data_IF_391948757050
#
_entry.id   IF_391948757050
#
_cell.length_a   1.000
_cell.length_b   1.000
_cell.length_c   1.000
_cell.angle_alpha   90.00
_cell.angle_beta   90.00
_cell.angle_gamma   90.00
#
_symmetry.space_group_name_H-M   'P 1'
#
loop_
_entity.id
_entity.type
_entity.pdbx_description
1 polymer ?
#
# COMPACT_ATOMS: atom_id res chain seq x y z
N UNK A 1 0.30 -7.68 33.44
CA UNK A 1 1.06 -6.86 32.67
C UNK A 1 1.97 -6.44 33.03
N UNK A 2 3.31 -6.91 31.91
CA UNK A 2 4.80 -6.31 32.01
C UNK A 2 4.87 -5.21 32.60
N UNK A 3 5.79 -4.82 33.85
CA UNK A 3 6.75 -3.60 34.24
C UNK A 3 7.14 -3.02 32.72
N UNK A 4 6.87 -2.33 32.26
CA UNK A 4 7.75 -1.47 31.17
C UNK A 4 8.64 -0.64 31.72
N UNK A 5 9.48 -0.92 31.72
CA UNK A 5 10.97 -0.41 32.26
C UNK A 5 10.72 1.39 32.82
N UNK A 6 10.69 2.08 33.93
CA UNK A 6 10.69 3.44 34.28
C UNK A 6 11.04 4.37 33.31
N UNK A 7 12.28 4.12 32.24
CA UNK A 7 12.70 4.87 31.66
C UNK A 7 11.80 5.13 30.11
N UNK A 8 10.98 3.19 29.71
CA UNK A 8 10.11 4.12 28.59
C UNK A 8 8.57 4.26 28.77
N UNK A 9 8.42 4.69 30.52
CA UNK A 9 7.17 5.63 30.57
C UNK A 9 8.24 6.77 30.42
N UNK A 10 9.15 7.29 31.29
CA UNK A 10 9.73 8.40 31.15
C UNK A 10 9.53 8.87 29.32
N UNK A 11 10.32 8.13 28.28
CA UNK A 11 10.15 8.68 27.33
C UNK A 11 8.80 8.86 26.88
N UNK A 12 8.47 7.57 27.26
CA UNK A 12 6.21 8.31 26.33
C UNK A 12 5.52 9.80 27.17
N UNK A 13 5.90 10.01 28.40
CA UNK A 13 5.73 11.44 29.07
C UNK A 13 6.36 12.67 28.61
N UNK A 14 7.74 12.34 27.85
CA UNK A 14 8.82 13.15 27.35
C UNK A 14 8.15 13.56 25.73
N UNK A 15 7.66 12.18 25.34
CA UNK A 15 7.10 12.54 23.74
C UNK A 15 5.76 13.35 24.04
N UNK A 16 4.94 13.34 25.02
CA UNK A 16 3.35 13.49 24.85
C UNK A 16 3.24 14.90 24.81
N UNK A 17 4.49 15.14 26.50
CA UNK A 17 4.36 16.88 25.91
C UNK A 17 5.03 17.68 25.37
N UNK A 18 6.19 17.13 24.41
CA UNK A 18 6.46 17.45 23.19
C UNK A 18 5.38 17.83 22.43
N UNK A 19 4.49 17.25 22.19
CA UNK A 19 3.26 16.67 21.39
C UNK A 19 2.34 18.02 21.41
N UNK A 20 2.39 17.97 22.42
CA UNK A 20 1.05 19.16 23.22
C UNK A 20 1.93 20.20 23.91
N UNK A 21 2.21 20.89 23.15
CA UNK A 21 3.42 22.26 23.84
C UNK A 21 3.58 22.44 25.09
N UNK A 22 3.91 21.46 25.96
CA UNK A 22 4.27 21.30 27.12
C UNK A 22 2.91 20.70 28.30
N UNK A 23 1.97 20.95 27.66
CA UNK A 23 0.81 20.33 28.10
C UNK A 23 0.64 19.04 28.36
N UNK A 24 0.38 18.35 29.84
CA UNK A 24 0.09 17.17 30.20
C UNK A 24 -1.29 16.77 30.45
N UNK A 25 -2.33 16.50 29.43
CA UNK A 25 -3.96 16.03 29.77
C UNK A 25 -3.16 14.69 31.66
N UNK A 26 -3.97 14.96 32.09
CA UNK A 26 -4.34 14.41 33.55
C UNK A 26 -4.75 12.56 33.23
N UNK A 27 -5.59 12.52 32.70
CA UNK A 27 -5.60 11.07 31.72
C UNK A 27 -4.92 10.38 31.30
N UNK A 28 -3.81 11.05 30.87
CA UNK A 28 -2.45 10.49 30.36
C UNK A 28 -1.71 9.75 31.02
N UNK A 29 -1.47 11.09 32.20
CA UNK A 29 -0.61 10.76 33.66
C UNK A 29 -1.23 9.42 34.14
N UNK A 30 -2.28 9.48 34.48
CA UNK A 30 -2.63 8.05 35.23
C UNK A 30 -2.99 7.19 34.58
N UNK A 31 -3.18 6.76 33.16
CA UNK A 31 -2.56 5.69 32.16
C UNK A 31 -1.22 5.12 32.64
N UNK A 32 -0.23 6.15 33.11
CA UNK A 32 1.24 5.93 32.19
C UNK A 32 1.95 5.40 33.61
N UNK A 33 1.28 6.04 34.37
CA UNK A 33 1.89 6.04 36.47
C UNK A 33 1.28 5.53 37.39
N UNK A 34 -0.19 5.37 37.59
CA UNK A 34 -0.64 4.99 37.94
C UNK A 34 -0.63 3.35 37.65
N UNK A 35 -0.47 1.99 38.67
CA UNK A 35 -0.94 0.83 38.25
C UNK A 35 -2.64 0.62 38.81
N UNK A 36 -2.71 -0.03 37.04
CA UNK A 36 -4.29 -0.46 36.67
C UNK A 36 -5.16 -0.86 38.24
N UNK A 37 -4.69 -1.75 38.87
CA UNK A 37 -5.24 -2.26 40.30
C UNK A 37 -5.98 -0.89 40.82
N UNK A 38 -4.78 0.33 40.98
CA UNK A 38 -5.39 1.07 41.85
C UNK A 38 -5.98 2.24 41.15
N UNK A 39 -6.51 2.12 39.85
CA UNK A 39 -7.00 2.95 38.71
C UNK A 39 -8.75 1.95 39.30
N UNK A 40 -8.59 1.21 38.63
CA UNK A 40 -9.46 0.15 39.25
C UNK A 40 -10.16 0.27 41.21
N UNK A 41 -9.71 0.65 42.11
CA UNK A 41 -10.03 0.49 42.65
C UNK A 41 -10.65 1.77 43.07
N UNK A 42 -10.17 3.08 42.61
CA UNK A 42 -10.16 4.11 42.12
C UNK A 42 -11.57 4.60 41.83
N UNK A 43 -11.88 3.92 40.59
CA UNK A 43 -13.33 3.75 39.84
C UNK A 43 -13.76 3.02 40.63
N UNK A 44 -13.76 2.06 41.47
CA UNK A 44 -14.74 1.49 42.04
C UNK A 44 -15.18 2.56 43.83
N UNK A 45 -14.41 3.08 43.89
CA UNK A 45 -14.68 3.90 45.10
C UNK A 45 -15.56 5.12 45.09
N UNK A 46 -15.30 5.70 43.49
CA UNK A 46 -15.97 6.98 43.38
C UNK A 46 -17.37 6.48 42.24
N UNK A 47 -17.40 5.62 42.55
CA UNK A 47 -18.82 4.72 41.83
C UNK A 47 -18.65 5.31 39.83
N UNK A 48 -17.54 5.29 39.52
CA UNK A 48 -17.46 5.34 37.99
C UNK A 48 -17.43 4.25 37.08
N UNK A 49 -18.75 3.77 36.21
CA UNK A 49 -18.78 3.09 35.52
C UNK A 49 -18.49 3.13 34.35
N UNK A 50 -17.50 1.75 33.49
CA UNK A 50 -17.31 2.04 31.80
C UNK A 50 -18.68 1.52 31.11
N UNK A 51 -18.87 2.05 30.42
CA UNK A 51 -19.73 1.12 29.63
C UNK A 51 -19.07 -0.08 28.58
N UNK A 52 -19.92 -1.30 28.98
CA UNK A 52 -19.54 -2.48 28.55
C UNK A 52 -18.58 -3.12 28.84
N UNK A 53 -17.87 -2.53 30.06
CA UNK A 53 -17.01 -3.19 30.88
C UNK A 53 -17.28 -3.73 32.66
N UNK A 54 -16.54 -4.65 33.08
CA UNK A 54 -17.01 -4.73 34.76
C UNK A 54 -15.67 -3.91 34.88
N UNK A 55 -15.59 -3.36 36.13
CA UNK A 55 -14.64 -1.99 36.58
C UNK A 55 -13.41 -3.41 36.92
N UNK A 56 -13.02 -4.18 37.72
CA UNK A 56 -12.60 -5.42 37.67
C UNK A 56 -11.68 -5.83 36.16
N UNK A 57 -12.29 -5.77 35.19
CA UNK A 57 -11.85 -5.80 33.99
C UNK A 57 -11.54 -4.77 33.19
N UNK A 58 -11.90 -3.75 33.33
CA UNK A 58 -11.72 -2.29 32.69
C UNK A 58 -10.12 -2.11 32.26
N UNK A 59 -9.63 -1.95 31.35
CA UNK A 59 -8.47 -1.12 30.63
C UNK A 59 -8.44 -0.09 31.45
N UNK A 60 -6.69 0.23 31.27
CA UNK A 60 -6.64 1.86 31.93
C UNK A 60 -6.77 2.65 30.85
N UNK A 61 -6.70 2.28 29.64
CA UNK A 61 -7.44 3.36 28.04
C UNK A 61 -8.67 3.90 28.43
N UNK A 62 -9.51 2.94 29.38
CA UNK A 62 -11.20 3.63 29.21
C UNK A 62 -10.90 4.09 30.66
N UNK A 63 -10.87 4.04 31.41
CA UNK A 63 -10.90 4.37 33.14
C UNK A 63 -9.97 5.90 33.45
N UNK A 64 -8.88 5.83 32.26
CA UNK A 64 -8.40 7.37 32.89
C UNK A 64 -8.49 8.28 32.40
N UNK A 65 -10.08 8.56 31.02
CA UNK A 65 -10.22 9.69 30.86
C UNK A 65 -11.44 9.76 31.49
N UNK A 66 -11.96 8.65 32.06
CA UNK A 66 -13.59 9.13 32.94
C UNK A 66 -12.91 9.58 34.34
N UNK A 67 -11.80 9.30 34.92
CA UNK A 67 -11.38 9.49 36.16
C UNK A 67 -10.93 11.10 36.22
N UNK A 68 -10.78 11.56 35.13
CA UNK A 68 -9.95 12.91 34.23
C UNK A 68 -11.06 13.60 34.55
N UNK A 69 -12.33 13.46 34.10
CA UNK A 69 -13.38 14.28 34.01
C UNK A 69 -14.22 14.52 34.98
N UNK A 70 -14.67 14.00 36.17
CA UNK A 70 -14.58 14.00 37.34
C UNK A 70 -14.69 15.40 38.17
N UNK A 71 -15.73 15.13 38.84
CA UNK A 71 -16.03 16.91 39.52
C UNK A 71 -14.54 17.31 40.51
N UNK A 72 -14.56 18.65 41.11
CA UNK A 72 -13.27 18.92 41.41
C UNK A 72 -13.21 18.32 42.78
N UNK A 73 -14.27 18.11 43.79
CA UNK A 73 -13.93 17.02 44.76
C UNK A 73 -13.05 15.62 44.77
N UNK A 74 -13.91 14.60 44.04
CA UNK A 74 -13.79 13.41 43.55
C UNK A 74 -12.34 13.84 42.36
N UNK A 75 -12.51 14.80 41.89
CA UNK A 75 -10.38 14.51 41.07
C UNK A 75 -9.63 15.34 42.00
N UNK A 76 -9.86 15.81 43.10
CA UNK A 76 -8.02 16.18 44.31
C UNK A 76 -8.38 14.69 44.58
N UNK A 77 -8.60 13.39 45.24
CA UNK A 77 -8.19 11.92 45.09
C UNK A 77 -7.97 11.44 43.95
N UNK A 78 -8.07 11.49 43.06
CA UNK A 78 -7.43 11.42 41.70
C UNK A 78 -5.92 11.81 41.83
N UNK A 79 -5.92 12.82 41.62
CA UNK A 79 -4.55 13.86 41.91
C UNK A 79 -3.86 13.00 43.31
N UNK A 80 -3.97 13.28 44.34
CA UNK A 80 -3.63 12.53 45.35
C UNK A 80 -3.08 11.14 45.21
N UNK A 81 -3.78 9.99 44.53
CA UNK A 81 -3.44 9.06 44.44
C UNK A 81 -2.11 9.23 42.95
N UNK A 82 -2.40 9.96 42.28
CA UNK A 82 -1.49 10.38 41.11
C UNK A 82 -0.39 10.87 41.96
N UNK A 83 0.16 11.61 42.77
CA UNK A 83 1.16 12.13 43.51
C UNK A 83 1.66 10.85 44.19
N UNK A 84 0.77 10.43 44.89
CA UNK A 84 1.76 9.01 45.81
C UNK A 84 2.03 7.82 44.95
N UNK A 85 1.57 7.68 43.92
CA UNK A 85 2.00 7.20 42.56
C UNK A 85 3.34 7.51 41.97
N UNK A 86 3.98 8.88 42.20
CA UNK A 86 5.09 9.69 41.39
C UNK A 86 6.17 9.44 43.13
N UNK A 87 5.81 9.48 44.08
CA UNK A 87 6.37 9.39 45.56
C UNK A 87 7.03 7.89 45.96
N UNK A 88 6.14 7.12 45.17
CA UNK A 88 6.65 5.61 45.58
C UNK A 88 7.37 5.32 44.57
N UNK A 89 8.01 5.69 43.81
CA UNK A 89 9.19 4.96 42.94
C UNK A 89 10.26 4.47 43.88
N UNK A 90 10.31 3.46 44.40
CA UNK A 90 11.47 2.81 44.78
C UNK A 90 13.15 3.56 44.86
N UNK A 91 13.62 3.70 45.89
CA UNK A 91 14.92 3.71 44.92
C UNK A 91 15.85 2.31 45.00
N UNK A 92 16.79 2.25 44.12
CA UNK A 92 17.13 0.95 43.42
C UNK A 92 17.88 0.17 44.40
N UNK A 93 17.65 -0.96 44.55
CA UNK A 93 18.51 -2.15 45.32
C UNK A 93 17.53 -2.73 46.30
N UNK A 94 17.43 -4.29 46.37
CA UNK A 94 18.00 -5.09 46.98
C UNK A 94 17.49 -6.52 45.98
N UNK A 95 18.39 -7.60 45.94
CA UNK A 95 17.89 -8.41 45.31
C UNK A 95 17.34 -9.44 46.33
N UNK A 96 15.56 -9.88 45.47
CA UNK A 96 15.02 -10.99 46.02
C UNK A 96 15.56 -12.13 44.99
N UNK A 97 16.23 -13.02 45.39
CA UNK A 97 16.58 -14.45 45.16
C UNK A 97 15.12 -15.12 44.93
N UNK A 98 14.65 -15.16 43.66
CA UNK A 98 13.50 -15.93 43.36
C UNK A 98 14.24 -16.27 41.66
N UNK A 99 14.30 -17.64 41.37
CA UNK A 99 14.80 -18.14 39.79
C UNK A 99 14.67 -17.59 38.64
N UNK A 100 16.20 -17.47 38.40
CA UNK A 100 16.40 -17.70 36.89
C UNK A 100 16.16 -18.35 36.39
N UNK A 101 15.35 -17.85 35.39
CA UNK A 101 14.79 -18.64 33.98
C UNK A 101 14.88 -17.22 33.07
N UNK A 102 14.41 -16.04 33.27
CA UNK A 102 13.74 -15.12 32.39
C UNK A 102 15.06 -14.35 31.28
N UNK A 103 16.61 -14.56 31.82
CA UNK A 103 17.44 -13.75 31.52
C UNK A 103 17.93 -14.52 30.09
N UNK A 104 18.18 -15.66 30.36
CA UNK A 104 18.75 -16.99 29.17
C UNK A 104 17.54 -17.01 27.65
N UNK A 105 16.10 -17.16 28.02
CA UNK A 105 15.11 -17.26 27.18
C UNK A 105 15.29 -15.79 26.29
N UNK A 106 14.91 -14.65 27.31
CA UNK A 106 15.11 -13.23 26.13
C UNK A 106 16.11 -13.63 25.48
N UNK A 107 17.55 -13.67 26.01
CA UNK A 107 18.79 -13.62 25.40
C UNK A 107 18.63 -14.38 23.55
N UNK A 108 17.92 -15.77 24.31
CA UNK A 108 17.81 -16.81 23.01
C UNK A 108 16.65 -15.81 22.06
N UNK A 109 15.78 -15.60 22.61
CA UNK A 109 15.08 -14.85 21.36
C UNK A 109 15.37 -13.59 20.71
N UNK A 110 16.19 -12.74 21.71
CA UNK A 110 17.07 -11.97 20.55
C UNK A 110 17.90 -12.20 19.40
N UNK A 111 18.85 -13.50 20.37
CA UNK A 111 19.93 -14.35 19.07
C UNK A 111 18.48 -14.57 18.05
N UNK A 112 17.68 -15.39 18.29
CA UNK A 112 16.47 -15.93 17.48
C UNK A 112 16.50 -14.97 16.06
N UNK A 113 15.40 -14.13 16.58
CA UNK A 113 15.42 -12.87 16.26
C UNK A 113 16.85 -11.79 15.39
N UNK A 114 17.58 -11.52 15.25
CA UNK A 114 18.83 -11.29 14.79
C UNK A 114 18.87 -12.49 13.88
N UNK A 115 18.76 -13.47 13.64
CA UNK A 115 19.60 -14.63 12.93
C UNK A 115 18.11 -14.53 11.91
N UNK A 116 17.01 -14.39 12.52
CA UNK A 116 15.50 -14.71 11.38
C UNK A 116 16.10 -13.05 10.48
N UNK A 117 16.27 -12.29 10.66
CA UNK A 117 16.55 -10.92 10.03
C UNK A 117 17.49 -11.10 9.12
N UNK A 118 18.37 -11.62 9.65
CA UNK A 118 19.79 -11.81 8.88
C UNK A 118 19.29 -13.16 7.45
N UNK A 119 18.47 -14.00 7.86
CA UNK A 119 17.68 -14.66 6.73
C UNK A 119 17.19 -14.10 5.88
N UNK A 120 16.34 -13.47 6.45
CA UNK A 120 15.27 -12.23 6.06
C UNK A 120 15.69 -11.11 4.47
N UNK A 121 17.19 -10.90 5.29
CA UNK A 121 18.15 -10.02 4.38
C UNK A 121 18.57 -10.89 3.38
N UNK A 122 19.50 -11.85 3.43
CA UNK A 122 19.50 -12.64 2.54
C UNK A 122 18.78 -13.34 1.40
N UNK A 123 17.71 -13.76 2.30
CA UNK A 123 16.33 -14.15 1.16
C UNK A 123 15.93 -12.88 0.31
N UNK A 124 15.35 -11.34 1.03
CA UNK A 124 15.08 -10.73 -0.53
C UNK A 124 16.11 -10.32 -1.04
N UNK A 125 17.45 -10.00 -0.52
CA UNK A 125 18.58 -10.42 -1.95
C UNK A 125 18.96 -11.11 -2.87
N UNK A 126 18.43 -12.27 -2.65
CA UNK A 126 18.45 -13.41 -3.36
C UNK A 126 17.02 -13.22 -4.31
N UNK A 127 16.16 -13.10 -3.92
CA UNK A 127 14.70 -12.74 -4.22
C UNK A 127 14.58 -11.84 -5.39
N UNK A 128 15.17 -10.75 -5.19
CA UNK A 128 15.77 -9.66 -5.94
C UNK A 128 16.23 -10.01 -7.03
N UNK A 129 17.69 -10.79 -7.39
CA UNK A 129 18.21 -11.22 -8.44
C UNK A 129 17.50 -12.02 -8.98
N UNK A 130 16.43 -12.74 -8.51
CA UNK A 130 15.66 -13.88 -8.83
C UNK A 130 14.57 -13.32 -9.99
N UNK A 131 14.34 -12.05 -9.71
CA UNK A 131 12.88 -11.03 -10.43
C UNK A 131 13.71 -10.77 -11.51
N UNK A 132 14.89 -9.90 -11.00
CA UNK A 132 15.49 -9.56 -12.21
C UNK A 132 16.36 -10.85 -13.23
N UNK A 133 16.22 -11.56 -12.87
CA UNK A 133 16.51 -13.17 -13.76
C UNK A 133 14.84 -13.18 -14.99
N UNK A 134 14.11 -13.36 -14.07
CA UNK A 134 13.12 -13.63 -14.37
C UNK A 134 12.69 -12.48 -15.20
N UNK A 135 13.02 -11.47 -15.15
CA UNK A 135 12.74 -10.48 -16.50
C UNK A 135 13.77 -10.29 -17.30
N UNK A 136 14.82 -10.88 -17.21
CA UNK A 136 16.25 -10.72 -18.18
C UNK A 136 15.17 -11.77 -19.44
N UNK A 137 14.83 -13.05 -18.77
CA UNK A 137 14.26 -14.39 -19.05
C UNK A 137 13.62 -13.96 -20.47
N UNK A 138 12.33 -13.18 -19.63
CA UNK A 138 11.20 -12.56 -20.64
C UNK A 138 11.33 -12.15 -21.47
N UNK A 139 12.47 -10.93 -21.09
CA UNK A 139 12.99 -10.07 -22.93
C UNK A 139 13.44 -10.91 -23.49
N UNK A 140 14.45 -12.00 -23.06
CA UNK A 140 15.14 -13.03 -24.00
C UNK A 140 14.10 -13.89 -24.58
N UNK A 141 12.90 -14.37 -24.37
CA UNK A 141 11.76 -15.13 -24.81
C UNK A 141 10.86 -14.18 -26.04
N UNK A 142 10.97 -12.87 -25.36
CA UNK A 142 10.37 -11.85 -26.17
C UNK A 142 10.93 -11.90 -27.53
N UNK A 143 12.36 -11.44 -27.80
CA UNK A 143 13.48 -11.27 -28.69
C UNK A 143 13.38 -12.01 -29.34
N UNK A 144 13.09 -13.58 -29.04
CA UNK A 144 13.33 -14.85 -29.94
C UNK A 144 12.00 -14.92 -30.62
N UNK A 145 10.84 -14.54 -29.73
CA UNK A 145 9.62 -14.63 -31.02
C UNK A 145 9.65 -13.80 -31.92
N UNK A 146 10.09 -12.77 -31.75
CA UNK A 146 10.41 -11.44 -32.49
C UNK A 146 10.92 -11.94 -33.32
N UNK A 147 11.87 -12.70 -33.39
CA UNK A 147 12.78 -13.08 -34.26
C UNK A 147 12.46 -14.35 -35.25
N UNK A 148 11.73 -14.99 -34.56
CA UNK A 148 10.78 -16.21 -35.14
C UNK A 148 10.05 -15.46 -35.98
N UNK A 149 9.02 -14.63 -35.88
CA UNK A 149 7.78 -14.21 -36.50
C UNK A 149 8.50 -13.40 -37.85
N UNK A 150 9.30 -12.96 -37.81
CA UNK A 150 10.19 -11.95 -39.21
C UNK A 150 10.54 -12.97 -39.18
N UNK A 151 11.45 -14.04 -39.21
CA UNK A 151 11.59 -15.58 -40.07
C UNK A 151 10.61 -15.71 -40.87
N UNK A 152 9.53 -16.24 -40.19
CA UNK A 152 8.41 -16.93 -40.81
C UNK A 152 7.82 -16.21 -41.48
N UNK A 153 8.07 -14.67 -41.95
CA UNK A 153 7.35 -13.80 -42.42
C UNK A 153 8.28 -13.18 -43.81
N UNK A 154 9.24 -13.94 -43.76
CA UNK A 154 10.89 -14.20 -45.19
C UNK A 154 10.41 -15.33 -45.60
N UNK A 155 9.94 -16.33 -44.96
CA UNK A 155 9.59 -17.96 -45.30
C UNK A 155 7.96 -17.48 -46.62
N UNK A 156 7.19 -16.56 -46.13
CA UNK A 156 6.14 -16.18 -46.56
C UNK A 156 6.26 -15.72 -47.89
N UNK A 157 7.06 -14.57 -48.31
CA UNK A 157 7.41 -14.05 -49.12
C UNK A 157 8.37 -14.59 -50.03
N UNK A 158 9.56 -15.21 -49.70
CA UNK A 158 10.00 -16.32 -50.08
C UNK A 158 9.00 -17.68 -51.11
N UNK A 159 8.27 -18.17 -50.77
CA UNK A 159 7.71 -18.73 -51.20
C UNK A 159 6.45 -18.43 -52.24
N UNK A 160 6.37 -16.96 -51.67
CA UNK A 160 5.37 -16.15 -52.77
C UNK A 160 6.24 -16.04 -54.61
N UNK A 161 7.83 -15.37 -53.99
CA UNK A 161 8.45 -15.38 -55.41
C UNK A 161 8.85 -16.90 -55.74
N UNK A 162 8.95 -17.83 -54.95
CA UNK A 162 9.04 -18.87 -55.63
C UNK A 162 7.75 -19.82 -56.54
N UNK A 163 6.64 -19.39 -56.22
CA UNK A 163 5.29 -19.04 -56.96
C UNK A 163 5.70 -18.75 -58.19
N UNK A 164 5.65 -17.42 -58.15
CA UNK A 164 5.76 -16.50 -59.19
C UNK A 164 7.03 -17.20 -60.21
N UNK A 165 8.49 -17.18 -59.48
CA UNK A 165 9.50 -18.12 -60.33
C UNK A 165 9.51 -19.02 -61.28
N UNK A 166 8.90 -19.90 -60.94
CA UNK A 166 8.18 -21.13 -61.14
C UNK A 166 7.29 -20.90 -62.95
N UNK A 167 6.96 -19.90 -62.60
CA UNK A 167 5.64 -19.31 -63.69
C UNK A 167 6.60 -18.63 -65.14
N UNK A 168 8.13 -18.54 -64.84
CA UNK A 168 8.71 -17.69 -65.65
C UNK A 168 10.34 -18.22 -66.19
N UNK A 169 10.86 -18.93 -64.99
CA UNK A 169 12.04 -19.42 -65.33
C UNK A 169 12.63 -20.39 -64.50
N UNK A 170 13.57 -21.78 -64.90
CA UNK A 170 13.52 -22.48 -64.11
C UNK A 170 15.15 -22.55 -63.53
N UNK A 171 16.45 -21.83 -63.76
CA UNK A 171 17.65 -21.96 -63.08
C UNK A 171 17.74 -21.28 -61.75
N UNK A 172 16.69 -20.10 -61.92
CA UNK A 172 17.06 -19.61 -60.60
C UNK A 172 16.04 -19.83 -59.26
N UNK A 173 15.66 -21.67 -59.53
CA UNK A 173 14.02 -21.80 -58.66
C UNK A 173 15.25 -22.79 -57.64
N UNK A 174 16.30 -23.02 -58.03
CA UNK A 174 16.92 -24.40 -56.80
C UNK A 174 17.41 -23.28 -55.93
N UNK A 175 18.12 -22.17 -55.95
CA UNK A 175 18.66 -21.40 -55.13
C UNK A 175 17.75 -20.80 -54.52
N UNK A 176 16.71 -20.31 -54.76
CA UNK A 176 15.59 -20.49 -53.93
C UNK A 176 14.86 -21.50 -52.87
N UNK A 177 14.99 -22.33 -53.36
CA UNK A 177 14.37 -23.86 -52.94
C UNK A 177 15.23 -24.04 -51.81
N UNK A 178 16.69 -23.96 -51.99
CA UNK A 178 18.17 -24.09 -50.78
C UNK A 178 17.49 -23.27 -49.76
N UNK A 179 17.35 -21.94 -50.37
CA UNK A 179 17.64 -20.88 -49.14
C UNK A 179 15.76 -20.82 -48.62
N UNK A 180 14.90 -21.41 -48.90
CA UNK A 180 13.34 -21.87 -48.66
C UNK A 180 13.93 -23.06 -47.21
N UNK A 181 14.49 -23.81 -47.43
CA UNK A 181 14.79 -24.85 -47.06
C UNK A 181 15.59 -24.60 -45.73
N UNK A 182 16.74 -23.85 -45.81
CA UNK A 182 17.71 -23.15 -44.77
C UNK A 182 17.29 -22.20 -43.75
N UNK A 183 15.88 -21.43 -44.14
CA UNK A 183 15.25 -21.05 -43.47
C UNK A 183 14.48 -21.28 -42.65
N UNK A 184 13.98 -22.20 -43.38
CA UNK A 184 12.91 -23.05 -42.43
C UNK A 184 13.42 -23.93 -41.34
N UNK A 185 14.89 -24.63 -41.34
CA UNK A 185 15.45 -24.80 -40.57
C UNK A 185 15.72 -23.82 -39.51
N UNK A 186 16.65 -22.76 -39.89
CA UNK A 186 16.67 -21.59 -38.87
C UNK A 186 15.39 -21.49 -38.08
N UNK A 187 13.93 -21.35 -38.70
CA UNK A 187 12.38 -21.46 -38.02
C UNK A 187 12.35 -22.57 -37.04
N UNK A 188 12.95 -23.37 -37.51
CA UNK A 188 13.00 -25.31 -36.27
C UNK A 188 13.56 -24.70 -35.41
N UNK A 189 14.83 -24.24 -35.51
CA UNK A 189 15.64 -23.94 -34.31
C UNK A 189 15.32 -23.18 -33.33
N UNK A 190 15.27 -21.96 -34.24
CA UNK A 190 14.19 -20.80 -33.43
C UNK A 190 13.17 -21.00 -32.39
N UNK A 191 12.47 -21.68 -32.99
CA UNK A 191 11.47 -22.79 -32.27
C UNK A 191 12.09 -23.30 -31.18
N UNK A 192 12.92 -24.65 -31.19
CA UNK A 192 13.58 -25.34 -30.43
C UNK A 192 14.30 -24.24 -29.24
N UNK A 193 15.11 -23.18 -29.30
CA UNK A 193 15.28 -22.33 -28.04
C UNK A 193 14.23 -21.72 -27.79
N UNK A 194 13.42 -21.24 -28.37
CA UNK A 194 12.32 -20.44 -27.64
C UNK A 194 11.61 -21.00 -26.50
N UNK A 195 11.47 -22.40 -27.14
CA UNK A 195 11.00 -23.56 -26.13
C UNK A 195 11.75 -24.00 -25.23
N UNK A 196 13.18 -23.94 -25.28
CA UNK A 196 13.88 -23.67 -24.21
C UNK A 196 13.73 -23.18 -23.05
N UNK A 197 14.27 -21.86 -23.50
CA UNK A 197 13.69 -20.17 -22.60
C UNK A 197 12.39 -20.63 -22.28
N UNK A 198 11.42 -20.80 -22.58
CA UNK A 198 10.17 -20.73 -21.66
C UNK A 198 10.28 -21.74 -20.94
N UNK A 199 10.88 -23.21 -20.69
CA UNK A 199 10.76 -24.31 -19.84
C UNK A 199 11.37 -23.30 -18.74
N UNK A 200 13.08 -22.90 -19.08
CA UNK A 200 13.54 -22.09 -17.90
C UNK A 200 12.54 -21.14 -17.02
N UNK A 201 12.22 -20.10 -17.92
CA UNK A 201 11.67 -19.63 -17.37
C UNK A 201 10.30 -20.35 -16.27
N UNK A 202 9.68 -20.89 -16.64
CA UNK A 202 8.48 -21.73 -15.88
C UNK A 202 9.15 -22.17 -14.92
N UNK A 203 10.72 -22.80 -14.83
CA UNK A 203 11.32 -23.29 -13.57
C UNK A 203 11.81 -21.76 -12.82
N UNK A 204 11.91 -20.85 -13.28
CA UNK A 204 12.52 -19.21 -12.33
C UNK A 204 11.19 -19.16 -11.86
N UNK A 205 10.49 -18.98 -12.41
CA UNK A 205 9.10 -18.77 -11.81
C UNK A 205 8.72 -19.14 -10.76
N UNK A 206 8.30 -20.49 -10.76
CA UNK A 206 7.86 -21.32 -9.59
C UNK A 206 9.54 -21.26 -8.42
N UNK A 207 10.40 -21.04 -8.59
CA UNK A 207 11.45 -20.88 -7.47
C UNK A 207 11.38 -19.64 -6.80
N UNK A 208 10.70 -18.74 -7.81
CA UNK A 208 10.45 -17.10 -7.49
C UNK A 208 9.69 -17.20 -6.78
N UNK A 209 8.56 -18.15 -6.93
CA UNK A 209 7.32 -18.54 -6.00
C UNK A 209 7.31 -18.62 -4.14
N UNK A 210 8.29 -19.82 -4.46
CA UNK A 210 8.89 -20.51 -3.54
C UNK A 210 9.83 -19.64 -2.15
N UNK A 211 10.33 -19.15 -2.84
CA UNK A 211 11.41 -18.02 -2.15
C UNK A 211 10.35 -17.14 -1.65
N UNK A 212 9.34 -16.15 -2.13
CA UNK A 212 8.13 -15.38 -1.91
C UNK A 212 7.74 -15.67 -0.82
N UNK A 213 7.56 -17.24 -0.76
CA UNK A 213 7.05 -17.82 0.15
C UNK A 213 7.72 -17.65 1.73
N UNK A 214 9.05 -18.92 0.96
CA UNK A 214 9.53 -18.18 2.11
C UNK A 214 9.77 -17.52 3.49
N UNK A 215 9.87 -16.17 2.44
CA UNK A 215 10.16 -14.41 2.85
C UNK A 215 9.29 -14.49 3.88
N UNK A 216 7.82 -15.08 2.72
CA UNK A 216 6.54 -14.82 4.01
C UNK A 216 6.52 -15.57 5.65
N UNK A 217 6.65 -17.28 5.26
CA UNK A 217 7.22 -17.49 6.91
C UNK A 217 8.35 -17.11 7.76
N UNK A 218 9.38 -16.28 6.91
CA UNK A 218 10.07 -15.61 8.15
C UNK A 218 9.61 -14.53 8.43
N UNK A 219 8.89 -13.33 7.97
CA UNK A 219 8.23 -12.52 8.49
C UNK A 219 7.25 -12.40 9.65
N UNK A 220 6.49 -13.87 9.21
CA UNK A 220 5.37 -14.09 10.36
C UNK A 220 6.19 -14.31 11.78
N UNK A 221 7.31 -15.31 11.48
CA UNK A 221 7.72 -15.64 12.87
C UNK A 221 8.19 -13.90 13.42
N UNK A 222 8.46 -12.89 12.81
CA UNK A 222 8.99 -11.74 13.71
C UNK A 222 7.35 -10.64 13.89
N UNK A 223 8.18 -10.18 15.67
CA UNK A 223 6.87 -9.71 16.60
C UNK A 223 6.53 -8.36 15.69
N UNK A 224 5.43 -7.96 15.74
CA UNK A 224 4.50 -7.32 15.34
C UNK A 224 4.44 -5.92 15.31
N UNK A 225 5.34 -5.46 16.35
CA UNK A 225 6.06 -4.01 15.75
C UNK A 225 7.52 -3.92 15.56
N UNK A 226 7.84 -5.24 14.93
CA UNK A 226 8.80 -5.44 13.79
C UNK A 226 8.86 -5.59 12.19
N UNK A 227 7.49 -6.23 11.79
CA UNK A 227 7.01 -6.30 11.02
C UNK A 227 7.41 -5.24 9.46
N UNK A 228 7.53 -5.11 9.09
CA UNK A 228 8.06 -3.60 8.13
C UNK A 228 6.36 -3.56 7.72
N UNK A 229 6.04 -1.86 7.92
CA UNK A 229 4.82 -1.39 7.00
C UNK A 229 4.55 -2.22 5.60
N UNK A 230 4.33 -2.85 5.23
CA UNK A 230 3.85 -3.74 4.18
C UNK A 230 3.11 -2.73 3.13
N UNK A 231 4.57 -2.23 1.73
CA UNK A 231 3.32 -1.57 0.74
C UNK A 231 2.25 -2.13 0.61
N UNK A 232 0.55 -2.04 0.28
CA UNK A 232 -0.47 -2.41 0.53
C UNK A 232 -0.18 -3.13 -0.67
N UNK A 233 -0.46 -4.38 -1.10
CA UNK A 233 -0.46 -5.75 -1.77
C UNK A 233 -1.43 -4.60 -3.07
N UNK A 234 -1.26 -4.69 -4.18
CA UNK A 234 -2.18 -4.27 -5.27
C UNK A 234 -3.46 -5.02 -5.13
N UNK A 235 -4.26 -4.34 -5.26
CA UNK A 235 -5.61 -5.03 -5.05
C UNK A 235 -5.68 -5.88 -6.12
N UNK A 236 -6.00 -7.47 -6.15
CA UNK A 236 -6.56 -8.44 -6.94
C UNK A 236 -7.05 -7.41 -8.48
N UNK A 237 -6.62 -7.72 -9.38
CA UNK A 237 -7.01 -7.21 -10.47
C UNK A 237 -8.69 -7.09 -10.36
N UNK A 238 -9.52 -5.98 -9.69
CA UNK A 238 -11.17 -5.92 -9.97
C UNK A 238 -11.11 -5.62 -11.71
N UNK A 239 -11.98 -6.56 -12.02
CA UNK A 239 -12.75 -6.38 -13.59
C UNK A 239 -11.68 -5.56 -14.86
N UNK A 240 -11.56 -6.16 -15.95
CA UNK A 240 -10.48 -5.45 -16.92
C UNK A 240 -11.56 -4.07 -17.07
N UNK A 241 -10.67 -2.92 -16.99
CA UNK A 241 -10.89 -1.39 -17.02
C UNK A 241 -11.88 -1.04 -18.00
N UNK A 242 -13.09 -1.24 -17.68
CA UNK A 242 -14.09 -0.36 -18.52
C UNK A 242 -13.76 0.75 -19.15
N UNK A 243 -13.27 0.67 -20.39
CA UNK A 243 -13.38 2.47 -20.77
C UNK A 243 -14.65 3.24 -20.64
N UNK A 244 -14.25 3.99 -19.75
CA UNK A 244 -15.42 5.19 -19.61
C UNK A 244 -15.32 6.17 -20.52
N UNK A 245 -17.03 6.49 -20.71
CA UNK A 245 -16.93 8.20 -21.54
C UNK A 245 -17.40 8.98 -20.71
N UNK A 246 -16.38 10.25 -20.99
CA UNK A 246 -16.63 11.52 -20.41
C UNK A 246 -17.94 12.31 -21.21
N UNK A 247 -19.03 12.52 -20.74
CA UNK A 247 -20.18 13.70 -21.24
C UNK A 247 -19.91 15.01 -20.38
N UNK A 248 -19.64 15.69 -21.36
CA UNK A 248 -18.92 17.19 -20.75
C UNK A 248 -20.80 17.52 -20.88
N UNK A 249 -21.07 18.52 -19.41
CA UNK A 249 -22.55 19.45 -19.54
C UNK A 249 -21.87 20.85 -19.97
N UNK A 250 -22.85 21.63 -20.78
CA UNK A 250 -22.75 23.01 -20.99
C UNK A 250 -22.03 23.78 -19.82
N UNK A 251 -22.19 23.50 -18.43
CA UNK A 251 -21.64 24.11 -17.25
C UNK A 251 -20.14 24.16 -17.43
N UNK A 252 -19.68 22.93 -17.46
CA UNK A 252 -18.26 22.80 -17.66
C UNK A 252 -17.52 23.60 -18.53
N UNK A 253 -18.38 23.80 -19.92
CA UNK A 253 -17.44 24.79 -21.36
C UNK A 253 -17.37 26.01 -20.59
N UNK A 254 -18.63 26.55 -19.95
CA UNK A 254 -18.52 27.92 -19.38
C UNK A 254 -17.48 27.75 -18.56
N UNK A 255 -17.31 27.02 -17.44
CA UNK A 255 -16.17 26.93 -16.35
C UNK A 255 -14.45 27.26 -17.15
N UNK A 256 -14.91 26.82 -18.42
CA UNK A 256 -13.37 27.18 -18.99
C UNK A 256 -12.63 28.27 -19.22
N UNK A 257 -14.08 29.28 -19.80
CA UNK A 257 -13.29 31.08 -20.18
C UNK A 257 -12.81 31.34 -19.82
N UNK A 258 -12.30 31.42 -18.04
CA UNK A 258 -11.56 32.53 -17.26
C UNK A 258 -10.32 31.31 -16.73
N UNK A 259 -10.04 30.34 -17.43
CA UNK A 259 -8.62 29.34 -16.83
C UNK A 259 -8.09 29.07 -18.14
N UNK A 260 -6.85 29.20 -17.56
CA UNK A 260 -5.56 29.33 -18.68
C UNK A 260 -5.54 28.28 -19.23
N UNK A 261 -4.78 28.15 -20.94
CA UNK A 261 -4.96 26.66 -21.44
C UNK A 261 -3.87 25.69 -21.03
N UNK A 262 -3.52 25.55 -20.66
CA UNK A 262 -2.49 24.77 -20.11
C UNK A 262 -2.78 24.38 -18.62
N UNK A 263 -3.98 24.70 -17.98
CA UNK A 263 -4.62 24.83 -17.02
C UNK A 263 -5.78 23.46 -17.30
N UNK A 264 -6.42 24.08 -18.36
CA UNK A 264 -7.64 23.22 -19.15
C UNK A 264 -6.98 22.08 -19.56
N UNK A 265 -5.97 21.96 -20.15
CA UNK A 265 -5.27 20.46 -20.85
C UNK A 265 -5.02 19.27 -19.87
N UNK A 266 -4.58 20.21 -18.85
CA UNK A 266 -3.77 19.17 -17.39
C UNK A 266 -5.74 18.98 -17.20
N UNK A 267 -6.40 19.38 -16.79
CA UNK A 267 -7.55 19.25 -16.38
C UNK A 267 -8.36 17.40 -17.01
N UNK A 268 -8.32 18.26 -18.86
CA UNK A 268 -8.61 17.41 -19.84
C UNK A 268 -7.90 16.11 -19.86
N UNK A 269 -6.69 16.31 -19.59
CA UNK A 269 -5.63 15.00 -19.43
C UNK A 269 -6.32 13.83 -17.93
N UNK A 270 -6.50 14.56 -17.29
CA UNK A 270 -6.78 14.05 -15.79
C UNK A 270 -8.27 13.35 -15.91
N UNK A 271 -9.34 13.61 -16.56
CA UNK A 271 -10.43 13.07 -17.09
C UNK A 271 -9.74 11.80 -18.02
N UNK A 272 -9.22 11.98 -18.99
CA UNK A 272 -8.99 10.99 -19.93
C UNK A 272 -8.29 10.18 -19.30
N UNK A 273 -7.09 10.09 -18.40
CA UNK A 273 -6.32 9.05 -17.34
C UNK A 273 -7.71 8.67 -17.01
N UNK A 274 -8.64 9.10 -15.65
CA UNK A 274 -9.82 8.78 -15.02
C UNK A 274 -10.49 7.79 -15.39
N UNK A 275 -10.95 8.06 -17.14
CA UNK A 275 -11.82 7.26 -17.88
C UNK A 275 -10.90 5.97 -18.39
N UNK A 276 -10.14 6.06 -18.64
CA UNK A 276 -9.10 5.04 -19.22
C UNK A 276 -8.74 4.15 -17.78
N UNK A 277 -7.52 4.40 -17.21
CA UNK A 277 -7.25 3.66 -15.71
C UNK A 277 -8.35 3.72 -15.22
N UNK A 278 -9.13 4.26 -14.66
CA UNK A 278 -9.93 4.41 -13.39
C UNK A 278 -9.15 5.49 -12.20
N UNK A 279 -9.92 5.30 -10.80
CA UNK A 279 -9.74 6.11 -9.64
C UNK A 279 -8.67 5.51 -8.94
N UNK A 280 -8.01 4.60 -9.48
CA UNK A 280 -6.96 4.42 -8.27
C UNK A 280 -5.44 4.60 -8.99
N UNK A 281 -5.39 5.26 -10.17
CA UNK A 281 -4.39 5.48 -11.14
C UNK A 281 -3.63 6.55 -10.20
N UNK A 282 -1.90 5.60 -9.87
CA UNK A 282 -1.33 6.79 -9.32
C UNK A 282 -1.13 8.34 -9.28
N UNK A 283 -1.12 9.21 -8.69
CA UNK A 283 -1.15 10.61 -9.03
C UNK A 283 -2.55 11.24 -9.34
N UNK A 284 -3.51 10.38 -9.25
CA UNK A 284 -4.97 10.84 -9.91
C UNK A 284 -5.55 11.42 -7.84
N UNK A 285 -5.55 12.18 -7.84
CA UNK A 285 -6.72 12.04 -6.48
C UNK A 285 -7.90 12.63 -6.92
N UNK A 286 -9.00 11.53 -6.53
CA UNK A 286 -10.15 11.58 -6.62
C UNK A 286 -10.56 11.14 -5.51
N UNK A 287 -11.84 12.01 -4.67
CA UNK A 287 -12.86 11.67 -3.88
C UNK A 287 -14.04 11.70 -4.26
N UNK A 288 -15.14 10.94 -3.48
CA UNK A 288 -16.30 11.30 -3.17
C UNK A 288 -16.68 12.18 -2.81
N UNK A 289 -17.84 13.23 -2.78
CA UNK A 289 -18.20 14.22 -1.74
C UNK A 289 -19.27 13.44 -0.74
N UNK A 290 -19.13 13.78 0.78
CA UNK A 290 -20.39 12.86 1.38
C UNK A 290 -21.64 13.61 1.86
N UNK A 291 -22.56 12.83 1.06
CA UNK A 291 -23.52 13.45 1.29
C UNK A 291 -24.08 13.88 -0.05
N UNK A 292 -23.52 13.60 -1.52
CA UNK A 292 -24.05 13.57 -2.43
C UNK A 292 -23.34 12.71 -3.85
N UNK A 293 -24.03 12.75 -4.52
CA UNK A 293 -23.80 11.77 -5.93
C UNK A 293 -22.75 12.46 -6.71
N UNK A 294 -21.44 13.27 -6.32
CA UNK A 294 -21.19 14.14 -6.28
C UNK A 294 -19.15 13.78 -6.48
N UNK A 295 -18.54 13.54 -7.56
CA UNK A 295 -17.00 13.30 -7.26
C UNK A 295 -15.95 14.67 -7.86
N UNK A 296 -15.09 14.72 -7.17
CA UNK A 296 -14.35 15.67 -7.15
C UNK A 296 -12.81 14.83 -7.78
N UNK A 297 -12.49 15.20 -8.72
CA UNK A 297 -10.72 15.07 -9.48
C UNK A 297 -9.74 16.39 -9.36
N UNK A 298 -8.86 16.06 -8.57
CA UNK A 298 -7.80 16.95 -8.85
C UNK A 298 -7.08 16.67 -10.30
N UNK A 299 -6.87 17.98 -10.75
CA UNK A 299 -6.73 18.37 -11.91
C UNK A 299 -5.50 19.01 -11.66
N UNK A 300 -4.99 19.79 -10.40
CA UNK A 300 -3.54 20.35 -10.35
C UNK A 300 -4.29 20.73 -8.73
N UNK A 301 -2.87 21.61 -8.26
CA UNK A 301 -2.98 21.94 -7.30
C UNK A 301 -4.03 22.75 -6.93
N UNK A 302 -4.36 23.88 -7.87
CA UNK A 302 -6.10 24.65 -7.32
C UNK A 302 -6.69 24.02 -8.20
N UNK A 303 -6.75 23.12 -9.30
CA UNK A 303 -8.21 23.51 -9.80
C UNK A 303 -8.66 21.87 -9.59
N UNK A 304 -10.11 21.57 -9.64
CA UNK A 304 -10.84 20.49 -9.36
C UNK A 304 -11.84 20.27 -10.69
N UNK A 305 -12.21 19.09 -10.99
CA UNK A 305 -12.87 18.85 -12.04
C UNK A 305 -14.16 18.25 -10.92
N UNK A 306 -15.25 18.33 -11.00
CA UNK A 306 -16.56 18.08 -10.53
C UNK A 306 -17.26 17.04 -11.39
N UNK A 307 -17.76 16.04 -11.27
CA UNK A 307 -18.42 15.17 -12.55
C UNK A 307 -18.79 13.98 -11.77
N UNK A 308 -19.85 13.40 -12.27
CA UNK A 308 -20.92 12.38 -11.28
C UNK A 308 -20.64 11.08 -12.56
N UNK A 309 -20.88 9.77 -11.05
CA UNK A 309 -21.27 8.39 -12.16
C UNK A 309 -22.15 8.31 -12.01
N UNK A 310 -22.50 7.70 -13.79
CA UNK A 310 -23.90 7.29 -14.14
C UNK A 310 -23.80 5.87 -13.49
N UNK A 311 -24.95 5.28 -14.21
CA UNK A 311 -25.55 3.55 -13.57
C UNK A 311 -24.31 2.68 -14.51
N UNK A 312 -23.86 2.91 -15.89
CA UNK A 312 -23.54 2.62 -16.84
C UNK A 312 -22.32 2.43 -16.44
N UNK A 313 -21.31 3.66 -15.42
CA UNK A 313 -20.24 3.63 -15.40
C UNK A 313 -19.09 4.79 -15.98
N UNK A 314 -20.18 5.00 -16.78
CA UNK A 314 -19.67 6.59 -17.62
C UNK A 314 -19.84 7.73 -16.54
N UNK A 315 -18.85 9.29 -17.19
CA UNK A 315 -19.40 9.74 -16.28
C UNK A 315 -19.63 11.20 -16.71
N UNK A 316 -20.48 11.98 -16.42
CA UNK A 316 -21.25 13.37 -16.67
C UNK A 316 -20.10 14.28 -15.88
N UNK A 317 -19.31 14.76 -16.79
CA UNK A 317 -18.45 16.05 -16.16
C UNK A 317 -18.97 17.28 -16.42
N UNK A 318 -18.95 18.10 -15.19
CA UNK A 318 -20.14 19.55 -14.49
C UNK A 318 -19.44 20.07 -14.63
N UNK A 319 -18.27 20.24 -13.80
CA UNK A 319 -17.53 21.89 -13.68
C UNK A 319 -16.27 21.53 -13.68
N UNK A 320 -15.22 22.86 -13.96
CA UNK A 320 -14.34 23.18 -13.45
C UNK A 320 -13.99 24.26 -12.65
N UNK A 321 -13.40 24.10 -11.28
CA UNK A 321 -13.35 25.18 -10.32
C UNK A 321 -11.66 25.22 -9.56
N UNK A 322 -12.08 26.59 -9.46
CA UNK A 322 -10.69 26.77 -8.74
C UNK A 322 -10.84 26.31 -7.15
N UNK A 323 -9.77 26.09 -6.23
CA UNK A 323 -9.88 25.85 -4.48
C UNK A 323 -10.68 26.95 -4.07
N UNK A 324 -10.58 28.28 -4.45
CA UNK A 324 -11.04 29.30 -3.94
C UNK A 324 -12.94 29.21 -3.84
N UNK A 325 -13.28 28.93 -5.07
CA UNK A 325 -14.51 28.58 -5.92
C UNK A 325 -15.22 27.58 -5.15
N UNK A 326 -14.20 26.51 -4.79
CA UNK A 326 -14.58 24.86 -4.19
C UNK A 326 -16.29 25.30 -3.68
N UNK A 327 -16.50 26.36 -2.77
CA UNK A 327 -16.96 26.20 -1.35
C UNK A 327 -18.45 26.61 -1.78
N UNK A 328 -18.53 27.53 -2.87
CA UNK A 328 -19.79 28.30 -3.76
C UNK A 328 -19.95 27.25 -5.14
N UNK A 329 -19.33 26.22 -5.81
CA UNK A 329 -19.41 25.59 -6.38
C UNK A 329 -20.42 24.16 -5.76
N UNK A 330 -19.76 23.71 -4.67
CA UNK A 330 -20.56 22.74 -3.76
C UNK A 330 -21.72 23.36 -3.74
N UNK A 331 -21.87 24.77 -3.06
CA UNK A 331 -23.57 24.93 -2.33
C UNK A 331 -24.64 25.38 -4.00
N UNK A 332 -23.57 25.41 -4.90
CA UNK A 332 -24.54 25.35 -6.10
C UNK A 332 -25.26 23.96 -6.27
N UNK A 333 -24.74 23.18 -6.08
CA UNK A 333 -25.07 22.18 -6.68
C UNK A 333 -25.55 20.86 -5.27
N UNK A 334 -25.28 21.69 -3.88
CA UNK A 334 -26.54 21.36 -3.07
C UNK A 334 -27.67 21.54 -3.01
N UNK A 335 -28.18 22.50 -3.57
CA UNK A 335 -28.90 23.63 -3.95
C UNK A 335 -29.93 22.92 -4.86
N UNK A 336 -29.77 21.78 -5.76
CA UNK A 336 -29.99 21.53 -7.07
C UNK A 336 -30.05 20.09 -6.71
#
# INVERSE_FOLDING_TARGET
MTGKSTRERVDALVREALANDASLRIAFLLRSLVPLDRLRSLARRLGVSVKGYRIERAPAVKLAPLLAELESDALAEVCEELLRSFETTPPAGEPIESDSVPGAVHELAIRAAKDAREKLERGESNLAKLRERVDQLQNEVRLEREARTRAGSEIRSLRAELREARSKQPPQIADLEQRQHDLERDLEALGESEAGLRRLLALRETRLRVAEQQIRELEELLPKGRRRKRKPLEPEATEPPRLRVPYFADSFYRSLNDKERQSVERAMRAVWVYCTEGPAYPGLEVKQIEGQDLWSLRASLKLRVYFRVRDDGDIDVLELSDREDQHTALRRWKER
#
